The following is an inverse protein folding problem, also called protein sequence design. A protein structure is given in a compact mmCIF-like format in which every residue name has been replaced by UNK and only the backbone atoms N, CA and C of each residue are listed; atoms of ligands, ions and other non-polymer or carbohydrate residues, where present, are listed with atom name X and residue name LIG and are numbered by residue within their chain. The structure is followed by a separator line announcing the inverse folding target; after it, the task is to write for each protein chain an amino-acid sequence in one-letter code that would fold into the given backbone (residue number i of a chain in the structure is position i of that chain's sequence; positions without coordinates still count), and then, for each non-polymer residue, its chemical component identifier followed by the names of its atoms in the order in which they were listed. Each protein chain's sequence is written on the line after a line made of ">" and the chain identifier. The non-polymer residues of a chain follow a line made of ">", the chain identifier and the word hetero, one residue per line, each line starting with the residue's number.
data_IF_003741608933
#
_entry.id   IF_003741608933
#
_cell.length_a   1.000
_cell.length_b   1.000
_cell.length_c   1.000
_cell.angle_alpha   90.00
_cell.angle_beta   90.00
_cell.angle_gamma   90.00
#
_symmetry.space_group_name_H-M   'P 1'
#
loop_
_entity.id
_entity.type
_entity.pdbx_description
1 polymer ?
#
# COMPACT_ATOMS: atom_id res chain seq x y z
N UNK A 1 -20.15 15.14 -12.54
CA UNK A 1 -18.66 15.06 -11.09
C UNK A 1 -19.47 14.13 -9.77
N UNK A 2 -20.80 14.19 -9.28
CA UNK A 2 -21.28 13.07 -8.42
C UNK A 2 -20.74 11.38 -8.92
N UNK A 3 -21.28 11.07 -10.41
CA UNK A 3 -21.14 9.61 -10.88
C UNK A 3 -19.57 9.22 -10.75
N UNK A 4 -18.66 10.29 -11.12
CA UNK A 4 -17.35 9.70 -11.22
C UNK A 4 -16.96 9.62 -10.03
N UNK A 5 -17.33 10.40 -9.07
CA UNK A 5 -16.72 9.99 -7.46
C UNK A 5 -17.44 8.99 -6.71
N UNK A 6 -18.36 8.47 -7.30
CA UNK A 6 -19.26 8.21 -6.64
C UNK A 6 -19.17 6.50 -6.61
N UNK A 7 -19.34 5.89 -7.95
CA UNK A 7 -18.89 4.98 -8.36
C UNK A 7 -17.85 4.24 -7.98
N UNK A 8 -16.19 4.66 -7.90
CA UNK A 8 -15.18 3.96 -7.03
C UNK A 8 -15.63 3.42 -5.94
N UNK A 9 -16.14 5.00 -4.88
CA UNK A 9 -16.24 4.82 -3.81
C UNK A 9 -17.52 3.78 -3.89
N UNK A 10 -18.50 3.25 -4.19
CA UNK A 10 -19.44 2.19 -4.07
C UNK A 10 -19.01 0.67 -3.77
N UNK A 11 -18.18 0.68 -5.38
CA UNK A 11 -16.96 -0.71 -5.59
C UNK A 11 -16.05 -0.74 -4.39
N UNK A 12 -15.71 0.20 -3.69
CA UNK A 12 -15.09 0.12 -2.92
C UNK A 12 -15.60 -0.41 -1.53
N UNK A 13 -16.33 0.68 -0.95
CA UNK A 13 -17.19 0.19 -0.35
C UNK A 13 -18.47 -1.57 -0.51
N UNK A 14 -18.38 -2.00 -1.42
CA UNK A 14 -19.29 -3.28 -2.29
C UNK A 14 -18.02 -3.86 -2.19
N UNK A 15 -16.64 -3.97 -2.04
CA UNK A 15 -15.82 -4.80 -2.39
C UNK A 15 -15.70 -5.08 -0.69
N UNK A 16 -15.22 -3.93 0.28
CA UNK A 16 -15.60 -3.71 1.87
C UNK A 16 -16.86 -4.74 2.23
N UNK A 17 -17.34 -4.37 2.32
CA UNK A 17 -18.81 -5.17 2.25
C UNK A 17 -18.92 -6.56 2.10
N UNK A 18 -18.65 -6.93 1.06
CA UNK A 18 -18.72 -8.46 0.82
C UNK A 18 -17.52 -9.38 1.23
N UNK A 19 -16.67 -8.76 1.81
CA UNK A 19 -15.11 -9.27 1.61
C UNK A 19 -14.99 -9.15 3.52
N UNK A 20 -15.42 -7.96 4.42
CA UNK A 20 -15.04 -8.05 5.41
C UNK A 20 -15.88 -8.31 6.72
N UNK A 21 -15.52 -8.52 7.81
CA UNK A 21 -16.34 -8.25 9.08
C UNK A 21 -16.42 -6.94 9.40
N UNK A 22 -17.17 -7.04 10.70
CA UNK A 22 -17.66 -5.57 11.24
C UNK A 22 -16.15 -4.57 12.34
N UNK A 23 -15.28 -5.99 12.50
CA UNK A 23 -14.23 -5.10 12.97
C UNK A 23 -13.38 -4.42 12.31
N UNK A 24 -13.27 -5.41 10.64
CA UNK A 24 -12.45 -4.28 9.80
C UNK A 24 -13.48 -3.29 9.39
N UNK A 25 -14.52 -3.11 9.00
CA UNK A 25 -14.91 -1.92 8.98
C UNK A 25 -14.87 -1.04 10.35
N UNK A 26 -14.62 -1.14 11.04
CA UNK A 26 -14.30 -0.32 12.59
C UNK A 26 -13.22 0.40 12.55
N UNK A 27 -11.89 -0.54 11.95
CA UNK A 27 -10.90 -0.30 11.91
C UNK A 27 -10.76 1.06 10.68
N UNK A 28 -11.54 0.62 9.81
CA UNK A 28 -11.28 1.14 8.56
C UNK A 28 -11.49 2.87 8.63
N UNK A 29 -12.70 2.85 9.28
CA UNK A 29 -13.71 4.24 9.46
C UNK A 29 -12.52 5.03 10.74
N UNK A 30 -11.77 3.82 11.54
CA UNK A 30 -11.19 4.53 12.38
C UNK A 30 -9.84 5.28 11.66
N UNK A 31 -8.95 4.56 10.70
CA UNK A 31 -8.00 4.93 9.76
C UNK A 31 -8.12 6.28 8.56
N UNK A 32 -9.59 6.03 8.25
CA UNK A 32 -9.74 6.91 7.49
C UNK A 32 -10.22 8.50 8.26
N UNK A 33 -10.62 8.42 9.24
CA UNK A 33 -10.81 9.08 10.35
C UNK A 33 -9.70 9.90 10.81
N UNK A 34 -8.60 9.12 11.06
CA UNK A 34 -6.87 9.51 11.39
C UNK A 34 -6.55 10.37 10.03
N UNK A 35 -6.63 9.46 9.14
CA UNK A 35 -5.74 10.13 7.54
C UNK A 35 -6.57 11.43 7.42
N UNK A 36 -7.82 11.68 7.51
CA UNK A 36 -8.46 12.90 7.56
C UNK A 36 -8.34 13.81 8.29
N UNK A 37 -8.17 13.47 9.90
CA UNK A 37 -7.42 14.88 10.66
C UNK A 37 -5.78 14.98 10.51
N UNK A 38 -5.10 13.89 10.20
CA UNK A 38 -3.37 14.72 9.57
C UNK A 38 -3.88 15.37 8.04
N UNK A 39 -4.76 15.07 7.30
CA UNK A 39 -4.81 15.69 5.94
C UNK A 39 -4.91 17.07 6.61
N UNK A 40 -6.02 17.32 7.48
CA UNK A 40 -6.67 18.18 7.96
C UNK A 40 -5.51 19.40 8.42
N UNK A 41 -4.93 18.91 9.37
CA UNK A 41 -4.05 19.26 10.28
C UNK A 41 -2.54 20.27 9.02
N UNK A 42 -2.46 19.05 8.46
CA UNK A 42 -1.35 19.40 7.42
C UNK A 42 -1.87 20.88 6.06
N UNK A 43 -3.08 20.25 5.67
CA UNK A 43 -3.86 21.81 5.18
C UNK A 43 -3.81 23.01 5.90
N UNK A 44 -3.82 23.08 7.60
CA UNK A 44 -4.02 24.52 8.27
C UNK A 44 -2.43 24.74 8.46
N UNK A 45 -1.54 24.02 8.44
CA UNK A 45 -0.08 24.13 8.50
C UNK A 45 0.91 24.87 7.14
N UNK A 46 0.69 24.12 6.65
CA UNK A 46 1.61 23.70 4.87
C UNK A 46 0.67 24.45 4.17
N UNK A 47 1.66 24.83 3.18
CA UNK A 47 1.20 25.78 1.89
C UNK A 47 -0.14 25.20 0.99
N UNK A 48 -0.93 26.00 0.86
CA UNK A 48 -1.78 25.50 -0.52
C UNK A 48 -1.16 25.66 -2.20
N UNK A 49 0.02 26.11 -2.20
CA UNK A 49 0.61 25.86 -3.46
C UNK A 49 1.01 24.31 -4.24
N UNK A 50 0.39 24.85 -5.32
CA UNK A 50 0.32 23.26 -6.17
C UNK A 50 1.65 22.87 -6.48
N UNK A 51 2.24 22.01 -6.61
CA UNK A 51 3.29 20.83 -6.88
C UNK A 51 2.69 20.03 -7.66
N UNK A 52 2.88 19.38 -9.04
CA UNK A 52 2.47 18.56 -9.94
C UNK A 52 0.70 18.51 -9.65
N UNK A 53 0.34 19.52 -9.96
CA UNK A 53 -1.63 19.37 -9.45
C UNK A 53 -2.16 19.01 -8.12
N UNK A 54 -1.07 18.86 -6.85
CA UNK A 54 -1.35 18.59 -5.77
C UNK A 54 -1.19 19.93 -4.87
N UNK A 55 -1.92 20.33 -3.84
CA UNK A 55 -1.86 21.22 -2.86
C UNK A 55 -0.30 20.63 -2.04
N UNK A 56 0.70 21.13 -1.32
CA UNK A 56 1.94 20.83 -0.99
C UNK A 56 1.86 20.21 0.07
N UNK A 57 0.58 20.92 0.77
CA UNK A 57 -0.02 20.38 2.56
C UNK A 57 -0.45 18.34 1.75
N UNK A 58 -0.49 18.14 0.77
CA UNK A 58 -0.61 16.69 0.60
C UNK A 58 0.08 15.69 0.46
N UNK A 59 1.62 16.54 -0.21
CA UNK A 59 2.54 15.64 -0.19
C UNK A 59 2.87 15.04 1.42
N UNK A 60 3.09 16.68 2.39
CA UNK A 60 3.12 16.70 3.81
C UNK A 60 2.24 15.36 4.92
N UNK A 61 1.10 15.49 4.67
CA UNK A 61 0.49 14.58 5.03
C UNK A 61 0.33 13.04 4.58
N UNK A 62 0.95 12.11 3.43
CA UNK A 62 1.28 11.37 2.76
C UNK A 62 2.26 11.00 3.38
N UNK A 63 3.53 11.59 3.56
CA UNK A 63 4.37 11.20 4.88
C UNK A 63 4.70 11.01 5.94
N UNK A 64 3.48 11.97 6.62
CA UNK A 64 3.31 12.16 8.17
C UNK A 64 2.20 9.94 8.01
N UNK A 65 1.43 9.53 7.17
CA UNK A 65 0.37 9.08 6.90
C UNK A 65 1.87 7.61 7.01
N UNK A 66 2.97 7.95 5.87
CA UNK A 66 4.04 6.49 5.84
C UNK A 66 5.00 6.79 6.78
N UNK A 67 5.22 7.44 7.46
CA UNK A 67 6.17 7.40 8.59
C UNK A 67 5.66 6.86 10.00
N UNK A 68 5.15 8.24 10.59
CA UNK A 68 3.86 7.86 11.33
C UNK A 68 3.09 7.32 12.04
N UNK A 69 2.38 6.92 11.00
CA UNK A 69 0.71 6.49 11.22
C UNK A 69 0.85 4.85 11.10
N UNK A 70 1.54 4.65 9.82
CA UNK A 70 1.58 2.88 8.69
C UNK A 70 2.52 1.95 9.52
N UNK A 71 3.86 2.65 10.33
CA UNK A 71 4.47 1.78 11.17
C UNK A 71 3.91 1.24 12.73
N UNK A 72 3.83 2.19 13.11
CA UNK A 72 3.17 2.12 14.82
C UNK A 72 1.28 1.15 14.37
N UNK A 73 1.02 1.40 12.93
CA UNK A 73 -0.22 0.59 13.20
C UNK A 73 0.16 -1.17 12.93
N UNK A 74 0.78 -0.95 11.96
CA UNK A 74 1.42 -2.62 11.54
C UNK A 74 2.12 -3.44 12.70
N UNK A 75 2.71 -2.44 13.00
CA UNK A 75 3.62 -3.36 14.28
C UNK A 75 2.48 -3.86 15.71
N UNK A 76 1.65 -3.11 15.72
CA UNK A 76 0.20 -3.32 16.87
C UNK A 76 -0.36 -3.86 16.24
N UNK A 77 -0.75 -4.45 15.07
CA UNK A 77 -1.21 -5.45 14.48
C UNK A 77 -0.57 -6.70 14.51
N UNK A 78 0.67 -6.34 14.25
CA UNK A 78 2.03 -7.94 14.10
C UNK A 78 1.96 -8.34 15.78
N UNK A 79 2.24 -7.27 16.65
CA UNK A 79 2.26 -7.58 18.13
C UNK A 79 1.19 -7.95 18.56
N UNK A 80 -0.52 -8.10 18.37
CA UNK A 80 -1.35 -8.45 18.71
C UNK A 80 -1.56 -9.64 18.22
N UNK A 81 -1.20 -9.83 17.42
CA UNK A 81 -1.66 -12.00 16.63
C UNK A 81 -0.68 -12.29 17.05
N UNK A 82 0.60 -12.30 17.00
CA UNK A 82 2.01 -13.55 16.88
C UNK A 82 2.55 -13.13 18.86
N UNK A 83 2.27 -12.09 19.42
CA UNK A 83 2.77 -12.22 20.40
C UNK A 83 4.24 -11.90 20.23
N UNK A 84 4.70 -11.59 18.92
CA UNK A 84 6.22 -11.35 19.16
C UNK A 84 6.24 -10.94 17.57
N UNK A 85 7.06 -9.77 17.47
CA UNK A 85 7.56 -9.22 16.28
C UNK A 85 8.76 -9.57 15.91
N UNK A 86 9.26 -10.62 15.94
CA UNK A 86 10.55 -11.35 15.29
C UNK A 86 10.27 -12.42 13.92
N UNK A 87 9.09 -12.95 14.43
CA UNK A 87 8.39 -13.84 13.96
C UNK A 87 7.54 -14.09 12.95
N UNK A 88 7.32 -13.03 12.63
CA UNK A 88 6.05 -12.97 11.70
C UNK A 88 6.61 -13.27 9.85
N UNK A 89 7.73 -12.33 9.68
CA UNK A 89 8.18 -11.92 8.35
C UNK A 89 8.07 -13.33 7.61
N UNK A 90 8.51 -14.49 8.07
CA UNK A 90 9.05 -15.86 7.74
C UNK A 90 7.82 -17.05 8.31
N UNK A 91 6.64 -16.82 8.96
CA UNK A 91 5.81 -17.85 9.39
C UNK A 91 5.37 -18.68 8.38
N UNK A 92 5.50 -19.61 8.45
CA UNK A 92 4.94 -20.60 7.31
C UNK A 92 3.56 -21.14 8.14
N UNK A 93 2.30 -21.05 7.15
CA UNK A 93 1.30 -21.00 7.96
C UNK A 93 0.43 -22.30 8.20
N UNK A 94 1.27 -23.68 8.67
CA UNK A 94 0.47 -24.66 8.80
C UNK A 94 1.26 -25.20 10.41
N UNK A 95 0.60 -24.88 11.40
CA UNK A 95 0.58 -25.83 12.35
C UNK A 95 -1.10 -25.67 13.38
N UNK A 96 -2.08 -26.56 13.14
CA UNK A 96 -3.25 -26.49 14.22
C UNK A 96 -4.34 -25.21 14.18
N UNK A 97 -4.51 -24.59 12.64
CA UNK A 97 -5.60 -23.80 13.18
C UNK A 97 -5.51 -22.58 13.79
N UNK A 98 -4.27 -22.11 14.46
CA UNK A 98 -4.52 -20.92 15.19
C UNK A 98 -3.81 -19.62 14.54
N UNK A 99 -3.66 -19.23 13.52
CA UNK A 99 -3.14 -18.36 12.94
C UNK A 99 -4.18 -18.08 11.28
N UNK A 100 -5.33 -18.38 11.52
CA UNK A 100 -6.29 -17.93 10.48
C UNK A 100 -6.84 -16.18 10.60
N UNK A 101 -6.59 -16.03 11.82
CA UNK A 101 -6.88 -15.12 12.01
C UNK A 101 -6.23 -13.17 11.31
N UNK A 102 -5.04 -13.46 11.57
CA UNK A 102 -4.15 -12.95 11.00
C UNK A 102 -4.18 -12.41 9.42
N UNK A 103 -4.62 -13.35 8.66
CA UNK A 103 -4.91 -13.72 7.20
C UNK A 103 -6.10 -12.76 7.02
N UNK A 104 -6.95 -12.79 7.34
CA UNK A 104 -8.00 -11.70 7.20
C UNK A 104 -8.02 -10.52 7.65
N UNK A 105 -7.16 -10.12 9.14
CA UNK A 105 -7.54 -8.48 9.44
C UNK A 105 -5.77 -7.82 8.67
N UNK A 106 -5.43 -8.13 8.33
CA UNK A 106 -4.09 -7.98 7.45
C UNK A 106 -4.34 -7.78 5.76
N UNK A 107 -5.20 -8.96 5.19
CA UNK A 107 -6.47 -8.38 4.29
C UNK A 107 -7.22 -7.17 3.90
N UNK A 108 -7.96 -7.26 5.12
CA UNK A 108 -8.66 -6.15 5.76
C UNK A 108 -7.78 -4.79 5.70
N UNK A 109 -6.46 -4.97 6.42
CA UNK A 109 -6.25 -3.05 6.70
C UNK A 109 -5.71 -3.09 5.26
N UNK A 110 -5.02 -3.87 4.34
CA UNK A 110 -4.51 -3.36 3.11
C UNK A 110 -5.95 -2.71 1.95
N UNK A 111 -6.89 -3.72 2.42
CA UNK A 111 -8.24 -3.33 1.52
C UNK A 111 -8.19 -1.56 1.94
N UNK A 112 -8.27 -1.60 3.15
CA UNK A 112 -8.72 -0.43 4.03
C UNK A 112 -7.93 0.87 3.96
N UNK A 113 -6.47 0.52 4.09
CA UNK A 113 -5.47 1.41 3.75
C UNK A 113 -5.90 2.30 2.40
N UNK A 114 -5.63 1.04 1.05
CA UNK A 114 -6.06 1.37 -0.31
C UNK A 114 -7.55 2.51 -0.66
N UNK A 115 -8.59 1.44 0.38
CA UNK A 115 -9.93 2.28 0.08
C UNK A 115 -9.86 3.45 0.17
N UNK A 116 -9.11 3.70 1.59
CA UNK A 116 -9.18 5.45 2.42
C UNK A 116 -8.19 6.04 1.70
N UNK A 117 -7.33 5.45 0.96
CA UNK A 117 -5.96 6.25 0.03
C UNK A 117 -7.04 6.96 -1.29
N UNK A 118 -7.57 5.85 -1.74
CA UNK A 118 -8.57 5.91 -3.19
C UNK A 118 -9.61 7.32 -2.71
N UNK A 119 -10.32 6.84 -1.24
CA UNK A 119 -11.49 8.26 -1.15
C UNK A 119 -10.53 9.08 -0.75
N UNK A 120 -9.55 9.93 0.20
CA UNK A 120 -9.28 10.78 0.10
C UNK A 120 -8.04 11.18 -1.48
N UNK A 121 -8.44 10.92 -2.63
CA UNK A 121 -7.25 10.72 -3.47
C UNK A 121 -8.68 11.57 -4.18
N UNK A 122 -9.80 10.79 -4.39
CA UNK A 122 -10.67 10.80 -5.17
C UNK A 122 -11.36 12.71 -4.57
N UNK A 123 -11.43 12.61 -3.56
CA UNK A 123 -12.10 13.94 -2.42
C UNK A 123 -11.44 15.46 -2.47
N UNK A 124 -10.33 14.69 -1.84
CA UNK A 124 -9.57 15.91 -1.79
C UNK A 124 -9.15 16.74 -2.89
N UNK A 125 -8.78 16.01 -4.12
CA UNK A 125 -7.84 16.12 -5.33
C UNK A 125 -8.86 16.25 -7.08
N UNK A 126 -10.07 15.87 -7.22
CA UNK A 126 -11.24 16.41 -7.37
C UNK A 126 -10.75 16.27 -9.12
N UNK A 127 -9.49 16.30 -9.93
CA UNK A 127 -8.89 16.60 -11.18
C UNK A 127 -9.14 15.39 -12.43
N UNK A 128 -9.72 15.83 -13.54
CA UNK A 128 -10.01 14.90 -14.42
C UNK A 128 -8.29 14.27 -14.73
N UNK A 129 -7.36 14.59 -14.71
CA UNK A 129 -6.03 14.39 -15.03
C UNK A 129 -5.35 13.42 -13.69
N UNK A 130 -6.00 12.65 -13.15
CA UNK A 130 -5.44 11.86 -11.83
C UNK A 130 -5.82 10.14 -12.52
N UNK A 131 -6.01 9.90 -13.46
CA UNK A 131 -6.22 8.48 -13.76
C UNK A 131 -4.96 7.76 -13.74
N UNK A 132 -3.91 8.18 -13.79
CA UNK A 132 -2.73 7.45 -13.79
C UNK A 132 -2.38 7.00 -12.03
N UNK A 133 -2.67 7.83 -10.94
CA UNK A 133 -2.70 7.47 -9.86
C UNK A 133 -3.90 6.83 -9.12
N UNK A 134 -4.81 7.16 -9.62
CA UNK A 134 -5.98 6.35 -9.53
C UNK A 134 -5.48 4.45 -10.09
N UNK A 135 -5.51 5.06 -11.18
CA UNK A 135 -5.13 3.15 -11.71
C UNK A 135 -4.49 2.37 -10.90
N UNK A 136 -3.07 3.42 -10.40
CA UNK A 136 -1.80 3.20 -9.59
C UNK A 136 -2.51 2.38 -8.29
N UNK A 137 -3.07 2.93 -7.43
CA UNK A 137 -3.46 3.19 -6.22
C UNK A 137 -4.95 1.64 -6.17
N UNK A 138 -5.70 1.48 -7.12
CA UNK A 138 -6.57 0.66 -7.32
C UNK A 138 -5.55 -0.89 -7.31
N UNK A 139 -4.69 -0.52 -8.28
CA UNK A 139 -3.90 -1.91 -8.74
C UNK A 139 -3.29 -2.02 -7.65
N UNK A 140 -2.58 -1.16 -7.05
CA UNK A 140 -1.81 -1.56 -5.34
C UNK A 140 -2.77 -2.15 -4.84
N UNK A 141 -3.90 -2.18 -4.67
CA UNK A 141 -5.04 -2.00 -3.97
C UNK A 141 -5.42 -3.94 -3.62
N UNK A 142 -5.57 -3.96 -5.64
CA UNK A 142 -5.39 -5.72 -5.63
C UNK A 142 -4.63 -6.31 -5.34
N UNK A 143 -3.14 -5.66 -5.54
CA UNK A 143 -1.95 -6.26 -5.43
C UNK A 143 -2.19 -6.69 -3.76
N UNK A 144 -2.04 -5.75 -3.02
CA UNK A 144 -1.99 -5.95 -1.84
C UNK A 144 -2.95 -7.10 -1.09
N UNK A 145 -4.38 -6.86 -1.46
CA UNK A 145 -5.90 -7.45 -0.96
C UNK A 145 -5.35 -9.67 -1.59
N UNK A 146 -4.61 -9.49 -3.31
CA UNK A 146 -3.98 -10.39 -3.56
C UNK A 146 -3.09 -11.39 -2.89
N UNK A 147 -2.17 -10.27 -2.56
CA UNK A 147 -1.09 -10.54 -1.98
C UNK A 147 -1.22 -11.04 -0.44
N UNK A 148 -2.25 -10.33 0.20
CA UNK A 148 -2.82 -11.19 1.49
C UNK A 148 -3.77 -12.70 1.67
N UNK A 149 -3.84 -13.11 0.54
CA UNK A 149 -4.79 -14.02 0.39
C UNK A 149 -4.27 -14.82 0.17
N UNK A 150 -2.77 -15.12 -0.26
CA UNK A 150 -1.77 -16.29 -0.27
C UNK A 150 -1.64 -16.72 1.18
N UNK A 151 -1.79 -17.75 1.13
CA UNK A 151 -1.78 -18.48 2.82
C UNK A 151 -0.60 -18.68 3.17
N UNK A 152 0.65 -18.35 2.46
CA UNK A 152 1.96 -18.93 2.82
C UNK A 152 2.94 -17.82 2.97
N UNK A 153 3.34 -16.94 3.78
CA UNK A 153 4.17 -15.80 4.05
C UNK A 153 3.53 -14.74 3.54
N UNK A 154 2.49 -14.72 3.98
CA UNK A 154 1.97 -12.95 4.02
C UNK A 154 2.49 -11.73 4.43
N UNK A 155 3.46 -12.49 5.65
CA UNK A 155 4.60 -11.69 6.70
C UNK A 155 5.57 -11.40 4.99
N UNK A 156 6.32 -11.85 4.99
CA UNK A 156 7.25 -11.20 3.71
C UNK A 156 6.14 -10.07 2.51
N UNK A 157 5.56 -11.15 1.81
CA UNK A 157 4.35 -10.14 0.97
C UNK A 157 3.71 -8.50 1.43
N UNK A 158 3.85 -8.56 2.75
CA UNK A 158 3.14 -7.51 3.24
C UNK A 158 4.26 -6.59 3.65
N UNK A 159 5.61 -6.94 4.27
CA UNK A 159 7.09 -6.26 4.03
C UNK A 159 6.99 -5.86 2.56
N UNK A 160 7.09 -6.34 1.47
CA UNK A 160 7.09 -5.61 0.10
C UNK A 160 6.10 -4.65 -0.08
N UNK A 161 4.69 -5.17 0.40
CA UNK A 161 3.97 -3.46 0.37
C UNK A 161 4.15 -2.32 1.41
N UNK A 162 4.67 -2.27 2.31
CA UNK A 162 5.32 -1.73 3.29
C UNK A 162 6.49 -1.07 2.69
N UNK A 163 7.52 -1.33 1.53
CA UNK A 163 9.04 -1.34 1.15
C UNK A 163 8.16 -0.60 0.18
N UNK A 164 6.96 -0.80 -0.53
CA UNK A 164 6.19 0.31 -2.13
C UNK A 164 6.26 1.20 -0.99
N UNK A 165 5.13 1.76 0.09
CA UNK A 165 5.15 3.02 0.41
C UNK A 165 5.93 3.83 1.34
N UNK A 166 7.53 3.18 1.48
CA UNK A 166 8.80 3.95 1.79
C UNK A 166 9.35 4.14 0.71
N UNK A 167 8.95 3.94 -0.29
CA UNK A 167 9.15 4.40 -1.82
C UNK A 167 8.37 5.37 -2.31
N UNK A 168 6.99 5.51 -1.87
CA UNK A 168 5.89 6.78 -2.24
C UNK A 168 6.44 8.52 -1.27
N UNK A 169 7.42 7.20 -0.03
CA UNK A 169 7.29 8.60 0.90
C UNK A 169 8.69 9.50 0.35
N UNK A 170 9.49 8.74 0.22
CA UNK A 170 11.07 9.29 -1.05
C UNK A 170 10.44 9.98 -2.02
N UNK A 171 9.49 9.42 -2.66
CA UNK A 171 9.07 10.41 -4.16
C UNK A 171 8.51 11.87 -3.29
N UNK A 172 7.56 11.70 -2.11
CA UNK A 172 7.27 13.09 -1.71
C UNK A 172 8.06 13.58 -0.95
N UNK A 173 9.06 13.42 -0.58
CA UNK A 173 10.35 13.96 -0.26
C UNK A 173 10.93 14.64 -1.25
N UNK A 174 11.19 14.21 -2.27
CA UNK A 174 11.72 14.42 -3.59
C UNK A 174 11.09 15.54 -4.08
N UNK A 175 9.75 15.46 -4.36
CA UNK A 175 8.93 16.59 -5.05
C UNK A 175 8.62 18.14 -3.82
N UNK A 176 8.43 17.50 -2.71
CA UNK A 176 8.79 18.95 -1.80
C UNK A 176 10.04 19.43 -1.80
N UNK A 177 11.10 18.96 -1.86
CA UNK A 177 12.31 19.68 -1.48
C UNK A 177 12.88 18.65 -2.36
N UNK A 178 13.26 19.47 -3.69
CA UNK A 178 14.23 18.58 -4.57
C UNK A 178 15.80 18.30 -4.70
N UNK A 179 16.61 17.41 -4.39
CA UNK A 179 18.10 17.66 -4.09
C UNK A 179 18.49 16.00 -5.01
N UNK A 180 19.56 16.20 -5.64
CA UNK A 180 19.90 14.77 -5.76
C UNK A 180 20.03 13.51 -4.93
N UNK A 181 20.67 14.18 -3.65
CA UNK A 181 20.39 13.04 -2.59
C UNK A 181 18.86 12.01 -2.20
N UNK A 182 17.61 13.25 -2.63
CA UNK A 182 16.30 12.49 -2.33
C UNK A 182 15.84 12.33 -3.55
N UNK A 183 16.55 12.57 -4.43
CA UNK A 183 16.29 11.71 -5.90
C UNK A 183 17.04 10.22 -5.49
N UNK A 184 18.43 10.48 -5.11
CA UNK A 184 18.89 9.05 -5.38
C UNK A 184 18.11 7.70 -4.30
N UNK A 185 17.61 8.73 -3.46
CA UNK A 185 17.39 7.83 -2.11
C UNK A 185 15.42 6.74 -3.06
N UNK A 186 15.16 8.02 -3.40
CA UNK A 186 13.69 7.47 -4.13
C UNK A 186 13.87 6.42 -5.51
N UNK A 187 14.94 6.52 -6.14
CA UNK A 187 15.17 5.52 -7.22
C UNK A 187 15.52 4.54 -6.54
N UNK A 188 17.01 4.42 -5.35
CA UNK A 188 17.31 3.29 -4.35
C UNK A 188 16.29 2.15 -3.77
N UNK A 189 15.39 2.86 -3.14
CA UNK A 189 14.26 2.42 -2.58
C UNK A 189 13.02 1.94 -3.34
N UNK A 190 13.06 2.48 -4.88
CA UNK A 190 12.49 1.54 -5.63
C UNK A 190 13.17 0.63 -6.24
N UNK A 191 14.24 0.77 -6.43
CA UNK A 191 15.24 -0.14 -7.20
C UNK A 191 15.11 -1.51 -5.77
N UNK A 192 15.22 -1.32 -4.60
CA UNK A 192 15.09 -2.21 -3.27
C UNK A 192 13.72 -3.20 -3.34
N UNK A 193 12.57 -2.04 -3.76
CA UNK A 193 11.14 -2.73 -3.33
C UNK A 193 11.10 -3.70 -4.59
N UNK A 194 11.74 -3.54 -6.03
CA UNK A 194 11.60 -4.16 -7.10
C UNK A 194 12.10 -5.71 -6.64
N UNK A 195 13.73 -5.41 -6.61
CA UNK A 195 14.55 -6.54 -5.76
C UNK A 195 13.79 -7.87 -4.95
N UNK A 196 13.16 -7.26 -3.68
CA UNK A 196 12.31 -7.71 -2.83
C UNK A 196 11.19 -8.47 -3.31
N UNK A 197 10.33 -8.08 -3.95
CA UNK A 197 9.03 -8.37 -4.80
C UNK A 197 9.30 -9.51 -6.14
N UNK A 198 10.66 -9.43 -6.76
CA UNK A 198 11.12 -10.15 -7.49
C UNK A 198 11.64 -11.03 -7.10
N UNK A 199 12.39 -11.47 -5.41
CA UNK A 199 12.77 -12.10 -4.85
C UNK A 199 11.88 -13.06 -4.00
N UNK A 200 10.67 -12.02 -4.00
CA UNK A 200 9.31 -13.17 -3.15
C UNK A 200 8.89 -13.78 -4.07
N UNK A 201 8.68 -13.40 -5.52
CA UNK A 201 8.05 -14.08 -6.13
C UNK A 201 8.90 -15.53 -6.88
N UNK A 202 10.32 -14.94 -6.59
CA UNK A 202 11.16 -16.71 -7.15
C UNK A 202 10.57 -18.08 -5.57
N UNK A 203 10.82 -17.07 -4.41
CA UNK A 203 10.26 -17.70 -3.56
C UNK A 203 9.41 -18.69 -3.57
N UNK A 204 7.95 -17.92 -3.91
CA UNK A 204 6.82 -18.45 -3.93
C UNK A 204 6.99 -19.81 -5.34
N UNK A 205 7.89 -19.84 -6.84
CA UNK A 205 8.10 -20.48 -7.25
C UNK A 205 9.16 -21.59 -6.85
N UNK A 206 10.22 -20.99 -6.43
CA UNK A 206 11.06 -22.48 -6.41
C UNK A 206 10.98 -23.30 -4.85
N UNK A 207 10.97 -22.18 -3.71
CA UNK A 207 11.14 -22.75 -2.38
C UNK A 207 9.81 -23.63 -1.90
N UNK A 208 8.64 -23.11 -1.67
CA UNK A 208 7.46 -23.22 -1.92
C UNK A 208 6.69 -23.92 -2.71
N UNK A 209 6.99 -24.61 -3.65
CA UNK A 209 6.13 -25.50 -5.14
C UNK A 209 4.93 -26.41 -4.08
N UNK A 210 5.52 -27.06 -3.60
CA UNK A 210 3.74 -27.80 -2.63
C UNK A 210 2.83 -27.57 -1.69
N UNK A 211 3.41 -26.17 -1.63
CA UNK A 211 2.55 -25.46 -0.77
C UNK A 211 1.68 -24.43 -0.70
N UNK A 212 1.68 -23.88 -1.95
CA UNK A 212 1.28 -22.62 -2.53
C UNK A 212 0.41 -23.22 -3.95
N UNK A 213 -0.74 -23.17 -4.21
CA UNK A 213 -1.10 -23.47 -5.09
C UNK A 213 -1.28 -23.14 -6.89
N UNK A 214 -0.71 -23.63 -7.10
CA UNK A 214 -0.75 -22.59 -8.97
C UNK A 214 -1.11 -21.12 -9.21
N UNK A 215 -2.60 -21.33 -9.05
CA UNK A 215 -3.18 -20.12 -9.68
C UNK A 215 -2.54 -19.02 -8.56
N UNK A 216 -2.30 -18.87 -7.15
CA UNK A 216 -1.69 -17.79 -6.67
C UNK A 216 -0.37 -17.48 -6.86
N UNK A 217 0.23 -18.41 -7.25
CA UNK A 217 1.47 -18.36 -8.06
C UNK A 217 1.94 -17.33 -9.22
N UNK A 218 1.10 -18.04 -10.00
CA UNK A 218 0.55 -17.35 -11.60
C UNK A 218 -0.17 -15.86 -11.08
N UNK A 219 -0.89 -16.12 -10.31
CA UNK A 219 -1.38 -14.32 -10.05
C UNK A 219 -0.36 -13.30 -9.64
N UNK A 220 0.32 -13.56 -8.38
CA UNK A 220 1.36 -12.75 -7.57
C UNK A 220 2.68 -12.67 -8.80
N UNK A 221 3.02 -13.69 -9.51
CA UNK A 221 3.91 -12.88 -10.70
C UNK A 221 3.38 -11.91 -11.71
N UNK A 222 2.34 -12.32 -12.04
CA UNK A 222 1.60 -11.12 -13.03
C UNK A 222 1.61 -9.79 -12.51
N UNK A 223 1.20 -9.83 -11.23
CA UNK A 223 1.11 -8.38 -10.09
C UNK A 223 2.60 -7.82 -10.25
N UNK A 224 3.36 -8.93 -9.68
CA UNK A 224 5.12 -8.40 -9.88
C UNK A 224 5.50 -7.80 -11.26
N UNK A 225 5.17 -8.56 -12.43
CA UNK A 225 5.31 -8.21 -13.49
C UNK A 225 5.10 -6.66 -13.81
N UNK A 226 3.31 -6.37 -13.80
CA UNK A 226 3.21 -5.06 -14.06
C UNK A 226 3.35 -4.07 -13.01
N UNK A 227 3.64 -4.48 -11.91
CA UNK A 227 4.47 -3.90 -10.81
C UNK A 227 5.66 -2.88 -11.39
N UNK A 228 6.59 -4.21 -11.43
CA UNK A 228 7.96 -3.74 -12.05
C UNK A 228 8.03 -2.90 -13.54
N UNK A 229 6.98 -3.38 -14.41
CA UNK A 229 7.02 -2.55 -15.52
C UNK A 229 6.42 -1.02 -15.23
N UNK A 230 5.80 -0.54 -14.56
CA UNK A 230 5.21 0.61 -13.66
C UNK A 230 6.31 1.54 -13.21
N UNK A 231 6.74 0.72 -12.42
CA UNK A 231 8.14 1.30 -11.18
C UNK A 231 9.00 1.65 -12.20
N UNK A 232 9.91 0.69 -13.46
CA UNK A 232 10.98 1.19 -14.49
C UNK A 232 10.27 1.99 -15.30
N UNK A 233 9.33 2.24 -15.44
CA UNK A 233 8.82 3.63 -16.20
C UNK A 233 9.08 4.69 -15.27
N UNK A 234 8.65 4.76 -13.95
CA UNK A 234 9.67 5.63 -12.76
C UNK A 234 10.31 5.92 -12.88
N UNK A 235 11.45 4.93 -13.07
CA UNK A 235 13.14 5.29 -13.28
C UNK A 235 13.19 5.96 -14.30
N UNK A 236 12.93 6.14 -15.36
CA UNK A 236 12.83 6.21 -16.74
C UNK A 236 12.87 8.19 -16.33
N UNK A 237 11.42 8.41 -16.04
CA UNK A 237 10.93 9.70 -15.55
C UNK A 237 12.01 10.35 -14.56
N UNK A 238 12.66 9.73 -13.56
CA UNK A 238 13.52 9.85 -12.44
C UNK A 238 14.62 10.54 -12.31
N UNK A 239 15.31 10.11 -13.49
CA UNK A 239 16.66 10.39 -13.89
C UNK A 239 16.64 12.08 -13.64
N UNK A 240 17.42 12.50 -13.50
CA UNK A 240 18.37 13.98 -13.55
C UNK A 240 17.92 13.92 -15.16
N UNK A 241 17.84 15.00 -15.90
CA UNK A 241 18.36 15.90 -16.76
C UNK A 241 19.61 15.99 -16.97
#
# INVERSE_FOLDING_TARGET
>A
MLAKTVLPLILSFIAMYVYCDVDTIILTLGFAAVHTAVSHLCARNFSHKTLLGYPTWAYYASIFQQLIVLPPIAALIIWRESGNINGWLFSIQEIDGKYPAYKDLLKTLSLMTTASAMIKDYWMYGNDNQWGFIIHHITTAFACAFCLAIPIYSGAVIFVGMFAEFTSLFYNLRVLKPSPVRNFMHVAFMGISNVLAIWLCRLMWVEIIDAVYFHWKVGFTLIVAILSVFRFSGFIVGLPE
#
